data_IF_809806396456
#
_entry.id   IF_809806396456
#
_cell.length_a   1.000
_cell.length_b   1.000
_cell.length_c   1.000
_cell.angle_alpha   90.00
_cell.angle_beta   90.00
_cell.angle_gamma   90.00
#
_symmetry.space_group_name_H-M   'P 1'
#
loop_
_entity.id
_entity.type
_entity.pdbx_description
1 polymer ?
#
# COMPACT_ATOMS: atom_id res chain seq x y z
N UNK A 1 -16.39 -10.96 -4.49
CA UNK A 1 -14.93 -10.97 -4.01
C UNK A 1 -13.73 -10.10 -4.47
N UNK A 2 -13.17 -9.56 -4.60
CA UNK A 2 -12.14 -8.35 -5.14
C UNK A 2 -10.80 -9.65 -5.14
N UNK A 3 -9.94 -9.38 -6.34
CA UNK A 3 -9.04 -10.34 -6.01
C UNK A 3 -7.90 -9.91 -5.45
N UNK A 4 -7.22 -10.57 -4.23
CA UNK A 4 -6.16 -10.48 -3.43
C UNK A 4 -4.62 -10.49 -3.44
N UNK A 5 -4.02 -10.09 -3.76
CA UNK A 5 -2.50 -10.16 -4.09
C UNK A 5 -2.01 -10.06 -3.19
N UNK A 6 -0.74 -10.92 -2.43
CA UNK A 6 0.06 -10.28 -1.40
C UNK A 6 1.47 -10.08 -1.73
N UNK A 7 2.03 -9.57 -1.52
CA UNK A 7 3.40 -9.13 -1.60
C UNK A 7 3.93 -9.14 -0.52
N UNK A 8 4.82 -10.31 -0.36
CA UNK A 8 5.68 -10.74 0.47
C UNK A 8 7.26 -10.76 0.53
N UNK A 9 8.22 -10.48 1.73
CA UNK A 9 9.48 -10.56 1.48
C UNK A 9 10.31 -9.76 2.31
N UNK A 10 11.92 -9.82 2.39
CA UNK A 10 12.61 -9.25 3.32
C UNK A 10 12.16 -7.88 3.17
N UNK A 11 12.24 -6.91 4.34
CA UNK A 11 12.74 -5.83 4.63
C UNK A 11 13.98 -5.50 3.80
N UNK A 12 13.24 -3.75 2.80
CA UNK A 12 14.32 -3.10 2.28
C UNK A 12 14.49 -4.46 0.37
N UNK A 13 14.02 -5.40 0.30
CA UNK A 13 13.58 -6.16 -0.89
C UNK A 13 12.85 -5.54 -2.09
N UNK A 14 12.37 -4.09 -2.03
CA UNK A 14 11.76 -3.37 -3.26
C UNK A 14 10.43 -4.15 -3.30
N UNK A 15 9.71 -4.04 -2.20
CA UNK A 15 8.46 -4.34 -2.38
C UNK A 15 7.43 -3.10 -2.59
N UNK A 16 7.87 -2.18 -1.78
CA UNK A 16 7.12 -0.55 -1.79
C UNK A 16 6.85 -0.36 -3.19
N UNK A 17 8.36 -0.39 -4.16
CA UNK A 17 8.59 0.32 -5.14
C UNK A 17 8.01 -0.83 -6.41
N UNK A 18 8.01 -1.99 -5.86
CA UNK A 18 6.91 -2.81 -7.17
C UNK A 18 5.45 -2.54 -6.79
N UNK A 19 4.52 -2.38 -5.32
CA UNK A 19 3.51 -1.92 -5.09
C UNK A 19 3.32 -0.49 -6.10
N UNK A 20 4.16 0.38 -5.87
CA UNK A 20 4.02 1.54 -6.64
C UNK A 20 3.71 1.59 -7.84
N UNK A 21 4.48 0.46 -8.74
CA UNK A 21 4.34 0.03 -10.38
C UNK A 21 3.32 -0.58 -10.76
N UNK A 22 2.82 -1.66 -9.65
CA UNK A 22 1.67 -2.03 -9.59
C UNK A 22 0.17 -1.17 -9.48
N UNK A 23 0.17 -0.39 -8.43
CA UNK A 23 -1.06 0.47 -9.01
C UNK A 23 -1.03 1.53 -9.86
N UNK A 24 0.16 2.07 -9.79
CA UNK A 24 0.53 2.97 -11.34
C UNK A 24 -0.21 2.25 -12.73
N UNK A 25 0.32 1.23 -12.92
CA UNK A 25 -0.58 0.09 -14.37
C UNK A 25 -1.58 -0.58 -14.12
N UNK A 26 -2.10 -0.53 -12.63
CA UNK A 26 -3.65 -1.15 -12.78
C UNK A 26 -4.36 -0.08 -12.57
N UNK A 27 -4.09 1.16 -12.06
CA UNK A 27 -4.96 2.43 -12.33
C UNK A 27 -5.04 2.97 -13.87
N UNK A 28 -3.61 2.74 -14.65
CA UNK A 28 -4.09 3.39 -15.98
C UNK A 28 -4.26 2.44 -17.12
N UNK A 29 -5.03 1.13 -16.55
CA UNK A 29 -5.80 0.22 -17.38
C UNK A 29 -7.43 0.36 -17.07
N UNK A 30 -7.67 1.40 -15.69
CA UNK A 30 -8.76 1.47 -15.33
C UNK A 30 -9.60 0.79 -14.12
N UNK A 31 -8.72 -0.01 -13.25
CA UNK A 31 -9.09 -0.35 -12.22
C UNK A 31 -9.47 0.33 -11.45
N UNK A 32 -9.72 -0.43 -10.42
CA UNK A 32 -10.21 0.27 -8.59
C UNK A 32 -9.14 -0.41 -8.04
N UNK A 33 -7.80 0.21 -7.01
CA UNK A 33 -6.92 -0.36 -6.56
C UNK A 33 -6.88 0.16 -5.01
N UNK A 34 -7.04 -0.82 -4.23
CA UNK A 34 -7.02 -0.77 -2.77
C UNK A 34 -5.67 -1.06 -2.44
N UNK A 35 -4.68 -0.10 -1.27
CA UNK A 35 -3.62 -1.09 -0.80
C UNK A 35 -3.83 -1.07 0.72
N UNK A 36 -3.56 -2.25 1.12
CA UNK A 36 -3.07 -2.60 2.96
C UNK A 36 -1.60 -2.72 3.14
N UNK A 37 -1.28 -1.79 4.15
CA UNK A 37 0.16 -2.42 4.87
C UNK A 37 0.03 -3.00 6.41
N UNK A 38 0.43 -3.67 6.30
CA UNK A 38 0.97 -4.17 7.56
C UNK A 38 1.74 -3.56 8.23
N UNK A 39 2.33 -3.03 9.61
CA UNK A 39 3.14 -2.37 10.13
C UNK A 39 3.35 -2.86 11.56
N UNK A 40 4.38 -3.37 12.02
CA UNK A 40 4.96 -4.07 13.04
C UNK A 40 4.62 -2.93 14.46
N UNK A 41 5.35 -1.71 14.25
CA UNK A 41 4.90 -0.75 15.09
C UNK A 41 4.57 0.58 15.05
N UNK A 42 3.26 1.21 15.99
CA UNK A 42 2.40 2.88 15.09
C UNK A 42 1.51 2.61 14.06
N UNK A 43 1.18 3.75 13.85
CA UNK A 43 0.47 3.70 12.91
C UNK A 43 0.63 5.48 12.67
N UNK A 44 1.65 5.63 11.75
CA UNK A 44 2.24 6.87 10.94
C UNK A 44 1.10 6.94 9.62
N UNK A 45 0.22 7.29 9.27
CA UNK A 45 -0.14 7.85 7.88
C UNK A 45 -0.06 9.08 7.39
N UNK A 46 -0.13 8.87 6.19
CA UNK A 46 -0.03 9.87 4.66
C UNK A 46 1.46 10.55 4.86
N UNK A 47 2.71 10.21 5.93
CA UNK A 47 3.59 11.10 5.91
C UNK A 47 4.60 10.75 4.49
N UNK A 48 5.19 12.57 4.05
CA UNK A 48 5.93 12.15 2.93
C UNK A 48 6.85 11.15 3.02
N UNK A 49 7.18 10.70 1.93
CA UNK A 49 8.18 9.32 1.57
C UNK A 49 7.79 7.77 2.19
N UNK A 50 6.76 7.60 3.27
CA UNK A 50 6.48 6.73 3.77
C UNK A 50 5.54 5.86 3.08
N UNK A 51 5.59 4.37 2.98
CA UNK A 51 5.07 3.28 1.93
C UNK A 51 3.11 3.82 1.77
N UNK A 52 2.74 4.21 2.94
CA UNK A 52 1.35 4.34 2.69
C UNK A 52 1.51 5.78 1.83
N UNK A 53 2.05 7.23 2.29
CA UNK A 53 1.89 8.15 1.32
C UNK A 53 2.19 8.02 -0.20
N UNK A 54 3.01 6.86 -0.23
CA UNK A 54 3.93 6.61 -1.52
C UNK A 54 2.68 5.44 -2.23
N UNK A 55 2.22 4.72 -1.42
CA UNK A 55 0.94 4.46 -2.34
C UNK A 55 -0.25 4.92 -2.53
N UNK A 56 -0.36 5.80 -1.86
CA UNK A 56 -1.88 7.12 -2.28
C UNK A 56 -1.36 8.31 -4.02
N UNK A 57 -0.05 8.06 -3.72
CA UNK A 57 0.41 9.09 -4.66
C UNK A 57 0.81 7.94 -6.14
N UNK A 58 0.73 6.83 -5.81
CA UNK A 58 0.80 5.45 -7.23
C UNK A 58 -0.49 5.63 -7.33
N UNK A 59 -1.76 6.13 -7.12
CA UNK A 59 -3.42 6.60 -7.21
C UNK A 59 -3.97 5.54 -6.71
N UNK A 60 -3.49 4.78 -5.59
CA UNK A 60 -4.54 3.96 -4.80
C UNK A 60 -5.85 4.89 -4.30
N UNK A 61 -7.05 3.76 -4.36
CA UNK A 61 -8.28 5.19 -4.10
C UNK A 61 -8.37 4.59 -2.74
N UNK A 62 -8.10 4.05 -2.25
CA UNK A 62 -7.92 3.90 -0.57
C UNK A 62 -6.84 3.00 -0.25
N UNK A 63 -5.97 3.76 1.05
CA UNK A 63 -4.92 2.60 1.85
C UNK A 63 -4.61 2.64 3.14
N UNK A 64 -5.04 1.68 3.27
CA UNK A 64 -5.26 1.27 4.56
C UNK A 64 -3.53 0.88 5.33
N UNK A 65 -3.29 1.07 6.88
CA UNK A 65 -2.10 1.08 7.56
C UNK A 65 -3.08 -0.49 8.61
N UNK A 66 -2.97 -1.18 8.77
CA UNK A 66 -2.84 -1.84 10.21
C UNK A 66 -2.17 -2.74 10.71
N UNK A 67 -1.79 -2.45 12.23
CA UNK A 67 -1.17 -3.13 13.17
C UNK A 67 -2.09 -3.62 14.33
N UNK A 68 -1.18 -4.53 15.07
CA UNK A 68 -1.88 -5.60 16.12
C UNK A 68 -3.38 -4.62 16.40
N UNK A 69 -3.15 -3.31 16.92
CA UNK A 69 -4.16 -3.20 17.70
C UNK A 69 -5.27 -1.55 17.20
N UNK A 70 -4.76 -0.84 15.87
CA UNK A 70 -5.09 -0.42 15.29
C UNK A 70 -4.93 -0.22 13.58
N UNK A 71 -5.47 0.34 12.98
CA UNK A 71 -6.22 0.42 11.62
C UNK A 71 -6.09 2.00 11.44
N UNK A 72 -5.17 2.19 10.43
CA UNK A 72 -6.10 3.60 9.58
C UNK A 72 -6.12 3.30 8.46
N UNK A 73 -7.13 4.47 7.68
CA UNK A 73 -7.75 4.18 6.24
C UNK A 73 -7.53 5.67 5.81
#
# INVERSE_FOLDING_TARGET
>A
MPPIISIVGKSKAGKTTLIERLVGELKSRGYQVATIKHAPEGVTFDEPGKDSWRHIQAGSDVTAICSSNEIVV
#
